data_IF_819033436381
#
_entry.id   IF_819033436381
#
_cell.length_a   1.000
_cell.length_b   1.000
_cell.length_c   1.000
_cell.angle_alpha   90.00
_cell.angle_beta   90.00
_cell.angle_gamma   90.00
#
_symmetry.space_group_name_H-M   'P 1'
#
loop_
_entity.id
_entity.type
_entity.pdbx_description
1 polymer ?
#
# COMPACT_ATOMS: atom_id res chain seq x y z
N UNK A 1 28.12 27.66 45.17
CA UNK A 1 27.19 27.61 44.08
C UNK A 1 26.84 26.94 42.75
N UNK A 2 27.02 25.80 42.97
CA UNK A 2 27.04 24.75 41.81
C UNK A 2 25.39 24.33 41.18
N UNK A 3 25.23 25.00 39.86
CA UNK A 3 24.15 24.87 38.90
C UNK A 3 24.18 25.56 37.94
N UNK A 4 24.47 24.28 37.29
CA UNK A 4 23.98 24.94 35.04
C UNK A 4 24.67 23.47 34.59
N UNK A 5 23.42 22.36 34.72
CA UNK A 5 22.31 21.99 33.76
C UNK A 5 23.05 21.65 32.27
N UNK A 6 22.87 20.57 32.08
CA UNK A 6 22.10 19.41 30.77
C UNK A 6 22.23 20.31 29.79
N UNK A 7 22.80 20.09 28.62
CA UNK A 7 21.97 19.45 27.33
C UNK A 7 21.35 18.07 26.78
N UNK A 8 21.36 17.44 25.93
CA UNK A 8 20.36 18.51 25.08
C UNK A 8 19.16 17.81 23.80
N UNK A 9 18.82 18.49 22.80
CA UNK A 9 17.88 18.19 21.39
C UNK A 9 16.66 17.63 22.35
N UNK A 10 15.72 18.83 21.42
CA UNK A 10 14.38 18.68 21.10
C UNK A 10 14.25 18.59 19.18
N UNK A 11 13.84 17.80 19.28
CA UNK A 11 13.15 17.42 17.24
C UNK A 11 12.00 18.11 17.57
N UNK A 12 11.67 18.52 16.20
CA UNK A 12 10.27 18.61 15.91
C UNK A 12 9.72 19.10 14.61
N UNK A 13 9.92 18.50 13.16
CA UNK A 13 9.86 18.95 11.75
C UNK A 13 9.26 19.74 11.33
N UNK A 14 9.15 20.03 10.15
CA UNK A 14 8.27 21.05 9.66
C UNK A 14 6.98 20.45 9.01
N UNK A 15 5.82 21.57 9.83
CA UNK A 15 4.09 21.30 9.07
C UNK A 15 4.23 21.34 7.98
N UNK A 16 3.52 20.47 7.37
CA UNK A 16 2.96 20.92 6.39
C UNK A 16 1.76 21.47 6.25
N UNK A 17 1.72 22.61 5.09
CA UNK A 17 0.91 23.48 4.40
C UNK A 17 1.04 23.67 3.33
N UNK A 18 0.50 23.46 2.52
CA UNK A 18 0.30 23.42 1.04
C UNK A 18 -0.50 22.15 0.37
N UNK A 19 -1.71 23.11 -0.67
CA UNK A 19 -2.19 22.44 -1.26
C UNK A 19 -1.56 23.01 -2.40
N UNK A 20 -1.86 21.89 -3.39
CA UNK A 20 -1.89 21.66 -5.13
C UNK A 20 -0.32 21.77 -5.67
N UNK A 21 -0.25 20.83 -5.71
CA UNK A 21 1.53 20.42 -5.98
C UNK A 21 1.38 18.64 -6.05
N UNK A 22 0.59 17.66 -6.00
CA UNK A 22 0.74 16.22 -5.81
C UNK A 22 0.29 15.66 -6.43
N UNK A 23 1.15 15.66 -8.09
CA UNK A 23 1.03 14.71 -8.98
C UNK A 23 2.07 13.24 -8.72
N UNK A 24 1.68 12.38 -8.07
CA UNK A 24 2.34 10.88 -8.61
C UNK A 24 3.17 11.05 -7.91
N UNK A 25 3.59 10.64 -6.42
CA UNK A 25 4.56 10.15 -5.49
C UNK A 25 3.77 9.18 -4.85
N UNK A 26 4.55 7.35 -4.75
CA UNK A 26 3.67 6.35 -3.94
C UNK A 26 4.46 6.76 -2.97
N UNK A 27 4.03 6.96 -1.60
CA UNK A 27 4.46 6.78 -0.20
C UNK A 27 5.14 5.34 0.12
N UNK A 28 6.20 5.38 1.14
CA UNK A 28 7.11 4.59 1.33
C UNK A 28 5.86 3.02 1.45
N UNK A 29 5.02 3.01 1.88
CA UNK A 29 4.35 1.87 2.82
C UNK A 29 3.65 1.31 0.91
N UNK A 30 3.44 2.11 0.01
CA UNK A 30 2.71 1.90 -1.20
C UNK A 30 3.92 1.33 -2.03
N UNK A 31 5.43 2.10 -2.08
CA UNK A 31 6.08 1.12 -2.42
C UNK A 31 6.48 -0.27 -1.97
N UNK A 32 6.46 -0.53 -0.79
CA UNK A 32 6.77 -1.54 -0.35
C UNK A 32 6.17 -2.72 -0.24
N UNK A 33 4.46 -2.68 -0.79
CA UNK A 33 3.09 -3.00 -1.27
C UNK A 33 3.78 -3.63 -2.84
N UNK A 34 4.08 -2.56 -3.27
CA UNK A 34 3.88 -2.92 -4.91
C UNK A 34 5.52 -4.21 -5.41
N UNK A 35 6.96 -3.55 -4.63
CA UNK A 35 7.55 -4.79 -4.51
C UNK A 35 7.23 -6.10 -3.97
N UNK A 36 6.89 -6.13 -2.78
CA UNK A 36 6.48 -7.40 -2.63
C UNK A 36 5.50 -8.39 -3.80
N UNK A 37 4.35 -6.94 -3.83
CA UNK A 37 3.81 -7.76 -5.14
C UNK A 37 4.12 -8.34 -6.19
N UNK A 38 5.13 -7.71 -6.63
CA UNK A 38 6.20 -7.75 -8.00
C UNK A 38 7.06 -9.06 -7.72
N UNK A 39 7.77 -9.18 -6.81
CA UNK A 39 8.53 -10.21 -6.18
C UNK A 39 7.88 -11.39 -6.02
N UNK A 40 6.45 -11.34 -5.49
CA UNK A 40 5.76 -12.50 -5.50
C UNK A 40 5.38 -13.03 -6.57
N UNK A 41 4.47 -12.32 -7.72
CA UNK A 41 4.28 -12.58 -9.03
C UNK A 41 5.43 -13.52 -9.61
N UNK A 42 6.89 -12.67 -9.74
CA UNK A 42 7.68 -13.25 -10.49
C UNK A 42 8.29 -14.64 -9.85
N UNK A 43 8.55 -14.83 -8.39
CA UNK A 43 8.27 -15.93 -7.98
C UNK A 43 7.61 -16.63 -8.11
N UNK A 44 6.17 -16.68 -8.90
CA UNK A 44 5.21 -17.39 -9.53
C UNK A 44 4.44 -17.82 -7.77
N UNK A 45 3.98 -16.58 -6.86
CA UNK A 45 3.35 -16.97 -5.90
C UNK A 45 2.66 -16.60 -5.59
N UNK A 46 0.61 -16.94 -5.24
CA UNK A 46 -0.34 -16.64 -5.61
C UNK A 46 -0.93 -15.43 -4.25
N UNK A 47 0.21 -15.68 -3.45
CA UNK A 47 -0.36 -14.24 -2.80
C UNK A 47 0.98 -13.61 -2.00
N UNK A 48 0.88 -12.68 -1.36
CA UNK A 48 1.93 -12.05 -0.43
C UNK A 48 1.28 -11.28 1.13
N UNK A 49 1.57 -10.96 2.17
CA UNK A 49 1.75 -10.31 2.65
C UNK A 49 1.77 -8.98 2.87
N UNK A 50 0.76 -8.09 2.63
CA UNK A 50 0.42 -7.09 3.30
C UNK A 50 1.04 -6.25 4.84
N UNK A 51 2.51 -5.46 3.94
CA UNK A 51 3.21 -5.22 5.58
C UNK A 51 2.34 -3.91 6.13
N UNK A 52 1.20 -3.46 5.96
CA UNK A 52 0.18 -2.71 6.55
C UNK A 52 -0.31 -2.73 7.14
N UNK A 53 -1.22 -4.16 6.36
CA UNK A 53 -2.75 -4.28 7.13
C UNK A 53 -1.74 -6.05 7.70
N UNK A 54 -1.00 -6.83 7.75
CA UNK A 54 -0.60 -7.88 7.90
C UNK A 54 -1.88 -8.97 6.98
N UNK A 55 -2.50 -8.76 6.39
CA UNK A 55 -3.12 -9.23 5.57
C UNK A 55 -2.68 -10.07 4.62
N UNK A 56 -3.06 -11.50 4.15
CA UNK A 56 -2.41 -11.74 2.96
C UNK A 56 -3.41 -11.78 1.76
N UNK A 57 -2.71 -11.19 1.41
CA UNK A 57 -3.47 -10.58 -0.23
C UNK A 57 -2.83 -11.29 -1.71
N UNK A 58 -3.93 -11.45 -2.46
CA UNK A 58 -3.63 -12.61 -3.77
C UNK A 58 -3.14 -11.29 -4.90
N UNK A 59 -2.28 -12.17 -5.87
CA UNK A 59 -1.07 -11.19 -6.49
C UNK A 59 -2.31 -11.59 -7.72
N UNK A 60 -1.31 -10.80 -8.92
CA UNK A 60 -2.83 -10.48 -9.94
C UNK A 60 -2.13 -11.69 -10.61
N UNK A 61 -1.44 -12.79 -10.53
CA UNK A 61 -1.74 -13.96 -11.08
C UNK A 61 -2.19 -14.86 -10.65
N UNK A 62 -2.48 -15.14 -9.22
CA UNK A 62 -3.52 -15.55 -8.76
C UNK A 62 -5.30 -15.22 -9.36
N UNK A 63 -5.42 -14.02 -9.15
CA UNK A 63 -6.76 -13.00 -10.08
C UNK A 63 -6.75 -14.23 -11.49
N UNK A 64 -5.97 -13.92 -12.33
CA UNK A 64 -5.08 -14.26 -13.85
C UNK A 64 -5.73 -15.19 -13.81
N UNK A 65 -5.49 -16.35 -13.22
CA UNK A 65 -5.55 -17.98 -12.97
C UNK A 65 -6.53 -18.35 -12.19
N UNK A 66 -7.68 -17.37 -11.83
CA UNK A 66 -8.93 -17.93 -11.50
C UNK A 66 -9.93 -17.72 -12.33
N UNK A 67 -9.00 -15.87 -13.25
CA UNK A 67 -10.30 -15.68 -14.17
C UNK A 67 -11.19 -14.57 -14.02
N UNK A 68 -11.02 -14.46 -12.29
CA UNK A 68 -12.60 -13.36 -11.61
C UNK A 68 -11.85 -13.08 -10.68
N UNK A 69 -12.45 -11.64 -10.42
CA UNK A 69 -12.11 -10.88 -9.32
C UNK A 69 -13.18 -12.13 -7.61
N UNK A 70 -11.87 -11.92 -6.51
CA UNK A 70 -12.11 -12.81 -5.75
C UNK A 70 -13.50 -12.57 -4.38
N UNK A 71 -13.84 -10.76 -4.91
CA UNK A 71 -14.97 -9.92 -4.20
C UNK A 71 -14.36 -9.72 -2.71
N UNK A 72 -13.06 -9.86 -2.42
CA UNK A 72 -12.33 -9.21 -1.54
C UNK A 72 -11.48 -7.91 -1.18
N UNK A 73 -11.92 -6.91 -1.90
CA UNK A 73 -11.15 -5.44 -2.48
C UNK A 73 -9.90 -6.18 -2.57
N UNK A 74 -9.17 -7.10 -2.81
CA UNK A 74 -7.77 -7.19 -2.96
C UNK A 74 -7.38 -5.52 -3.56
N UNK A 75 -6.08 -5.16 -3.19
CA UNK A 75 -4.71 -4.42 -4.08
C UNK A 75 -5.05 -4.05 -5.45
N UNK A 76 -4.64 -5.26 -5.70
CA UNK A 76 -3.69 -5.18 -7.23
C UNK A 76 -4.93 -6.39 -8.24
N UNK A 77 -6.13 -6.22 -7.91
CA UNK A 77 -7.45 -6.87 -8.81
C UNK A 77 -7.45 -6.41 -10.25
N UNK A 78 -7.13 -7.15 -10.95
CA UNK A 78 -7.13 -6.42 -12.88
C UNK A 78 -8.28 -6.29 -13.24
N UNK A 79 -9.53 -6.85 -12.35
CA UNK A 79 -11.19 -7.01 -12.82
C UNK A 79 -11.43 -5.71 -12.23
N UNK A 80 -10.90 -4.74 -11.98
CA UNK A 80 -11.47 -3.51 -10.80
C UNK A 80 -12.45 -3.79 -10.21
N UNK A 81 -12.28 -5.21 -9.28
CA UNK A 81 -13.08 -5.08 -8.17
C UNK A 81 -14.61 -5.04 -8.26
N UNK A 82 -14.99 -5.88 -9.02
CA UNK A 82 -16.38 -5.87 -9.85
C UNK A 82 -17.00 -6.89 -8.77
N UNK A 83 -16.58 -7.89 -7.91
CA UNK A 83 -17.70 -8.90 -7.41
C UNK A 83 -17.27 -8.00 -5.88
N UNK A 84 -16.76 -7.40 -5.52
CA UNK A 84 -17.06 -6.41 -4.42
C UNK A 84 -18.34 -5.88 -3.80
N UNK A 85 -19.15 -6.94 -3.72
CA UNK A 85 -20.53 -6.09 -2.80
C UNK A 85 -20.65 -4.84 -1.74
N UNK A 86 -20.21 -4.66 -0.91
CA UNK A 86 -19.98 -3.47 -0.24
C UNK A 86 -19.31 -2.61 -0.79
N UNK A 87 -19.76 -1.34 -1.63
CA UNK A 87 -19.31 -0.29 -2.15
C UNK A 87 -18.46 1.02 -1.34
N UNK A 88 -18.46 0.58 0.21
CA UNK A 88 -17.79 1.27 1.39
C UNK A 88 -16.28 0.19 1.39
N UNK A 89 -16.40 -0.77 0.57
CA UNK A 89 -15.17 -1.37 0.79
C UNK A 89 -13.89 -1.53 -0.19
N UNK A 90 -14.89 -1.02 -1.60
CA UNK A 90 -13.88 -0.74 -2.76
C UNK A 90 -12.76 0.49 -2.32
N UNK A 91 -11.26 -0.11 -2.58
CA UNK A 91 -10.43 0.26 -2.50
C UNK A 91 -9.85 1.37 -3.93
N UNK A 92 -9.93 2.67 -3.60
CA UNK A 92 -9.23 3.03 -5.45
C UNK A 92 -8.27 3.65 -4.75
N UNK A 93 -6.87 2.74 -5.35
CA UNK A 93 -5.41 2.85 -5.25
C UNK A 93 -4.91 3.53 -6.25
N UNK A 94 -3.89 4.11 -6.35
CA UNK A 94 -3.14 4.68 -7.45
C UNK A 94 -2.82 3.51 -8.36
N UNK A 95 -2.59 4.57 -9.52
CA UNK A 95 -2.75 3.83 -10.74
C UNK A 95 -1.60 2.36 -11.01
N UNK A 96 -0.31 2.49 -10.09
CA UNK A 96 0.81 1.51 -9.80
C UNK A 96 0.38 0.30 -9.53
N UNK A 97 -0.88 0.10 -8.53
CA UNK A 97 -1.58 -0.80 -7.93
C UNK A 97 -1.53 -2.04 -9.42
N UNK A 98 -1.66 -1.81 -10.06
CA UNK A 98 -2.39 -2.48 -11.16
C UNK A 98 -1.11 -2.81 -12.17
N UNK A 99 -0.38 -3.00 -11.93
CA UNK A 99 1.43 -3.58 -12.66
C UNK A 99 1.62 -4.31 -11.70
#
# INVERSE_FOLDING_TARGET
PSSDLSGPDSQGGPKPTAGILASEELTAAERRIAELHEAACAAGQLNYEDPATGYLVLTQLAHLQRGECCGSACRHCPYGQINVKDPSKKKQFNSYFYV
#
